data_IF_852630649433
#
_entry.id   IF_852630649433
#
_cell.length_a   1.000
_cell.length_b   1.000
_cell.length_c   1.000
_cell.angle_alpha   90.00
_cell.angle_beta   90.00
_cell.angle_gamma   90.00
#
_symmetry.space_group_name_H-M   'P 1'
#
loop_
_entity.id
_entity.type
_entity.pdbx_description
1 polymer ?
#
# COMPACT_ATOMS: atom_id res chain seq x y z
N UNK A 1 22.99 -1.02 -33.00
CA UNK A 1 22.73 0.11 -32.76
C UNK A 1 22.22 -0.85 -31.75
N UNK A 2 22.54 -1.17 -30.34
CA UNK A 2 21.39 -1.97 -29.26
C UNK A 2 20.47 -0.90 -28.91
N UNK A 3 19.33 -1.80 -28.83
CA UNK A 3 17.97 -1.13 -28.03
C UNK A 3 18.58 -0.39 -26.36
N UNK A 4 18.55 1.38 -26.73
CA UNK A 4 18.55 1.59 -25.17
C UNK A 4 17.48 1.12 -24.23
N UNK A 5 17.62 0.96 -22.99
CA UNK A 5 16.85 0.69 -22.03
C UNK A 5 16.17 1.36 -21.72
N UNK A 6 14.59 1.79 -21.93
CA UNK A 6 13.75 2.32 -22.00
C UNK A 6 13.97 3.41 -20.07
N UNK A 7 14.75 4.26 -20.13
CA UNK A 7 15.19 4.96 -18.85
C UNK A 7 14.02 5.13 -17.63
N UNK A 8 12.18 4.84 -18.47
CA UNK A 8 11.38 5.21 -17.53
C UNK A 8 10.69 3.31 -16.42
N UNK A 9 9.89 3.82 -15.87
CA UNK A 9 9.13 2.71 -15.01
C UNK A 9 8.16 2.22 -15.63
N UNK A 10 8.91 1.11 -16.08
CA UNK A 10 7.72 -0.14 -16.70
C UNK A 10 6.66 -0.14 -16.19
N UNK A 11 5.31 -0.59 -16.99
CA UNK A 11 4.22 -0.98 -16.81
C UNK A 11 3.80 -2.00 -15.51
N UNK A 12 4.94 -2.90 -15.54
CA UNK A 12 4.97 -4.16 -14.44
C UNK A 12 5.38 -2.79 -12.94
N UNK A 13 6.21 -2.35 -12.98
CA UNK A 13 6.85 -1.53 -11.84
C UNK A 13 4.83 -0.35 -11.65
N UNK A 14 4.74 -0.10 -12.29
CA UNK A 14 3.57 0.59 -11.91
C UNK A 14 2.57 0.12 -11.30
N UNK A 15 2.09 -1.34 -11.76
CA UNK A 15 0.84 -2.35 -11.20
C UNK A 15 1.69 -3.00 -10.08
N UNK A 16 3.25 -2.91 -9.90
CA UNK A 16 3.37 -3.56 -8.25
C UNK A 16 3.50 -2.38 -7.34
N UNK A 17 3.44 -0.94 -7.92
CA UNK A 17 2.61 0.10 -6.77
C UNK A 17 1.67 -0.11 -6.17
N UNK A 18 0.70 -0.45 -7.34
CA UNK A 18 -0.50 -0.19 -7.19
C UNK A 18 -1.14 -1.62 -6.22
N UNK A 19 -0.53 -2.54 -6.24
CA UNK A 19 -0.70 -4.15 -5.66
C UNK A 19 -0.47 -3.88 -4.00
N UNK A 20 1.11 -3.51 -4.22
CA UNK A 20 1.20 -2.94 -2.94
C UNK A 20 0.67 -1.90 -1.54
N UNK A 21 0.36 -0.91 -2.57
CA UNK A 21 -0.77 -0.26 -1.88
C UNK A 21 -2.25 -0.47 -1.48
N UNK A 22 -2.57 -1.16 -2.52
CA UNK A 22 -4.12 -1.83 -2.14
C UNK A 22 -3.56 -2.75 -0.99
N UNK A 23 -2.67 -3.96 -0.86
CA UNK A 23 -2.65 -5.23 0.08
C UNK A 23 -2.33 -3.98 1.04
N UNK A 24 -1.22 -3.16 1.41
CA UNK A 24 -1.48 -2.29 2.84
C UNK A 24 -2.62 -1.85 3.30
N UNK A 25 -2.91 -1.39 2.22
CA UNK A 25 -4.76 -0.47 3.08
C UNK A 25 -5.84 -2.06 2.91
N UNK A 26 -5.91 -2.94 2.56
CA UNK A 26 -6.69 -4.20 2.59
C UNK A 26 -6.16 -5.15 3.56
N UNK A 27 -5.28 -5.32 3.46
CA UNK A 27 -4.81 -6.19 4.82
C UNK A 27 -5.29 -5.96 6.40
N UNK A 28 -4.89 -4.80 6.78
CA UNK A 28 -4.97 -4.04 7.99
C UNK A 28 -6.61 -3.48 7.70
N UNK A 29 -7.26 -3.36 6.87
CA UNK A 29 -8.60 -3.16 7.39
C UNK A 29 -9.32 -4.44 7.65
N UNK A 30 -9.15 -5.91 6.56
CA UNK A 30 -10.13 -6.71 6.60
C UNK A 30 -9.70 -7.85 8.01
N UNK A 31 -8.61 -6.96 8.49
CA UNK A 31 -8.32 -8.07 9.88
C UNK A 31 -8.26 -6.96 11.26
N UNK A 32 -8.70 -5.51 11.04
CA UNK A 32 -9.83 -5.20 11.57
C UNK A 32 -11.32 -5.38 11.67
N UNK A 33 -11.82 -5.81 10.31
CA UNK A 33 -13.35 -6.09 10.25
C UNK A 33 -13.54 -7.12 10.80
N UNK A 34 -12.25 -8.36 10.47
CA UNK A 34 -12.42 -9.49 11.67
C UNK A 34 -12.43 -9.52 13.31
N UNK A 35 -11.65 -8.64 13.48
CA UNK A 35 -11.52 -8.37 14.79
C UNK A 35 -12.38 -7.83 15.68
N UNK A 36 -13.14 -6.88 15.08
CA UNK A 36 -14.46 -6.07 15.63
C UNK A 36 -15.43 -7.23 15.08
N UNK A 37 -15.72 -8.04 14.75
CA UNK A 37 -16.78 -8.82 14.44
C UNK A 37 -16.32 -10.27 15.23
N UNK A 38 -15.20 -10.60 15.71
CA UNK A 38 -15.17 -11.56 16.98
C UNK A 38 -15.52 -10.30 18.08
N UNK A 39 -14.96 -9.18 18.29
CA UNK A 39 -14.71 -9.03 19.69
C UNK A 39 -16.80 -8.08 19.99
N UNK A 40 -17.34 -8.16 18.93
CA UNK A 40 -18.57 -7.57 19.05
C UNK A 40 -17.95 -6.04 19.29
N UNK A 41 -17.41 -5.45 19.32
CA UNK A 41 -17.23 -3.86 19.25
C UNK A 41 -17.41 -3.18 18.23
N UNK A 42 -17.80 -1.80 18.20
CA UNK A 42 -18.31 -0.85 17.11
C UNK A 42 -17.00 -0.60 16.37
N UNK A 43 -17.00 -0.45 15.35
CA UNK A 43 -15.57 -0.68 14.16
C UNK A 43 -14.53 0.12 14.24
N UNK A 44 -14.32 0.27 15.49
CA UNK A 44 -12.70 0.88 15.85
C UNK A 44 -11.52 0.19 15.51
N UNK A 45 -11.22 -1.45 15.36
CA UNK A 45 -10.20 -2.18 14.65
C UNK A 45 -9.65 -1.90 13.36
N UNK A 46 -11.22 -1.87 13.12
CA UNK A 46 -11.45 -1.35 11.22
C UNK A 46 -10.80 -0.33 11.28
N UNK A 47 -11.30 1.20 11.96
CA UNK A 47 -11.15 2.23 12.07
C UNK A 47 -9.42 2.66 11.64
N UNK A 48 -8.98 1.73 12.96
CA UNK A 48 -7.26 1.85 13.26
C UNK A 48 -6.22 1.19 12.29
N UNK A 49 -6.97 -0.07 11.65
CA UNK A 49 -6.54 -0.30 10.41
C UNK A 49 -6.39 0.46 9.36
N UNK A 50 -7.30 1.34 8.70
CA UNK A 50 -7.05 2.22 7.66
C UNK A 50 -6.00 3.11 8.19
N UNK A 51 -6.48 3.80 9.21
CA UNK A 51 -5.30 4.98 9.73
C UNK A 51 -4.06 4.57 9.62
N UNK A 52 -3.56 3.29 9.78
CA UNK A 52 -2.90 2.51 9.93
C UNK A 52 -2.10 2.02 8.06
N UNK A 53 -3.28 1.10 7.61
CA UNK A 53 -3.02 1.57 5.97
C UNK A 53 -2.70 2.44 4.92
N UNK A 54 -3.42 3.42 5.73
CA UNK A 54 -2.94 4.62 4.50
C UNK A 54 -1.93 5.25 5.22
N UNK A 55 -1.06 5.29 6.07
CA UNK A 55 0.38 6.25 6.69
C UNK A 55 1.47 5.24 5.94
N UNK A 56 0.79 3.37 6.14
CA UNK A 56 2.13 3.01 5.83
C UNK A 56 2.32 2.75 3.80
N UNK A 57 0.84 2.94 3.73
CA UNK A 57 0.97 3.30 2.18
C UNK A 57 1.67 4.15 1.59
N UNK A 58 1.37 5.95 2.12
CA UNK A 58 1.58 6.94 1.77
C UNK A 58 3.19 7.30 2.37
N UNK A 59 3.40 6.33 3.42
CA UNK A 59 5.17 6.17 3.40
C UNK A 59 5.78 5.24 2.72
N UNK A 60 5.45 4.11 2.18
CA UNK A 60 5.38 3.44 0.98
C UNK A 60 5.71 3.95 -0.20
N UNK A 61 5.11 4.70 -0.61
CA UNK A 61 5.20 5.75 -2.00
C UNK A 61 6.26 6.28 -1.36
N UNK A 62 6.12 7.30 -0.63
CA UNK A 62 7.34 8.61 -0.10
C UNK A 62 8.66 7.95 -0.30
N UNK A 63 9.28 6.52 0.03
CA UNK A 63 9.91 5.85 -0.16
C UNK A 63 10.46 5.64 -1.58
N UNK A 64 9.62 5.11 -2.07
CA UNK A 64 9.86 4.96 -3.55
C UNK A 64 10.21 6.31 -4.65
N UNK A 65 9.42 6.88 -4.34
CA UNK A 65 9.49 8.30 -4.73
C UNK A 65 11.35 9.15 -4.60
N UNK A 66 11.65 9.20 -3.62
CA UNK A 66 12.78 9.53 -2.64
C UNK A 66 13.73 8.94 -3.64
N UNK A 67 13.51 7.42 -3.67
CA UNK A 67 14.55 6.47 -4.19
C UNK A 67 14.65 6.81 -5.80
N UNK A 68 13.77 7.35 -6.45
CA UNK A 68 14.02 7.35 -7.50
C UNK A 68 14.32 9.04 -8.35
N UNK A 69 14.32 10.30 -6.78
CA UNK A 69 15.12 11.59 -7.38
C UNK A 69 16.21 11.46 -6.70
N UNK A 70 17.39 10.35 -6.57
CA UNK A 70 18.63 10.28 -6.20
C UNK A 70 19.14 9.82 -7.51
#
# INVERSE_FOLDING_TARGET
MAPTPSTGPTGADMAGIGIYFAAAVLLPLLGGVALDKMLHTAPVFVLVGLVVGLAAGATGIWLKVKEFSR
#
